data_IF_556201493426
#
_entry.id   IF_556201493426
#
_cell.length_a   1.000
_cell.length_b   1.000
_cell.length_c   1.000
_cell.angle_alpha   90.00
_cell.angle_beta   90.00
_cell.angle_gamma   90.00
#
_symmetry.space_group_name_H-M   'P 1'
#
loop_
_entity.id
_entity.type
_entity.pdbx_description
1 polymer ?
#
# COMPACT_ATOMS: atom_id res chain seq x y z
N UNK A 1 -7.13 -1.67 22.93
CA UNK A 1 -8.34 -0.86 22.06
C UNK A 1 -9.61 -0.64 22.82
N UNK A 2 -9.84 0.56 22.78
CA UNK A 2 -11.13 1.54 23.90
C UNK A 2 -12.36 1.19 22.85
N UNK A 3 -13.53 1.13 23.45
CA UNK A 3 -14.81 0.39 23.69
C UNK A 3 -15.23 1.76 22.42
N UNK A 4 -14.74 2.83 22.50
CA UNK A 4 -15.15 4.19 21.87
C UNK A 4 -14.41 3.74 20.90
N UNK A 5 -13.43 3.41 20.25
CA UNK A 5 -12.53 3.49 19.39
C UNK A 5 -13.11 1.58 18.32
N UNK A 6 -13.69 0.90 19.01
CA UNK A 6 -14.67 0.36 18.16
C UNK A 6 -15.91 0.76 18.00
N UNK A 7 -16.27 1.38 18.48
CA UNK A 7 -17.99 2.07 18.04
C UNK A 7 -17.52 3.44 16.80
N UNK A 8 -16.50 4.24 17.16
CA UNK A 8 -16.40 4.56 15.54
C UNK A 8 -15.46 3.90 14.51
N UNK A 9 -15.03 2.74 14.55
CA UNK A 9 -14.82 1.75 13.61
C UNK A 9 -15.77 1.31 13.03
N UNK A 10 -16.63 0.21 14.04
CA UNK A 10 -18.50 0.34 13.30
C UNK A 10 -18.61 1.21 12.34
N UNK A 11 -18.68 2.41 13.06
CA UNK A 11 -19.75 3.52 12.52
C UNK A 11 -19.18 3.60 11.13
N UNK A 12 -17.77 3.64 10.78
CA UNK A 12 -17.11 4.05 9.71
C UNK A 12 -17.18 2.72 8.51
N UNK A 13 -17.33 2.12 9.35
CA UNK A 13 -17.43 0.39 8.03
C UNK A 13 -18.89 0.68 7.88
N UNK A 14 -19.95 0.73 8.95
CA UNK A 14 -21.61 0.97 8.49
C UNK A 14 -21.71 1.94 7.53
N UNK A 15 -21.33 3.22 7.38
CA UNK A 15 -21.28 4.53 6.02
C UNK A 15 -20.50 3.96 5.31
N UNK A 16 -19.71 2.57 5.01
CA UNK A 16 -18.91 2.62 3.93
C UNK A 16 -17.83 3.32 3.74
N UNK A 17 -17.41 4.37 4.51
CA UNK A 17 -16.04 5.26 4.92
C UNK A 17 -14.57 5.03 4.33
N UNK A 18 -14.91 3.63 4.80
CA UNK A 18 -13.86 2.95 5.02
C UNK A 18 -13.20 2.76 3.14
N UNK A 19 -14.16 1.80 2.98
CA UNK A 19 -13.74 1.09 1.61
C UNK A 19 -13.33 2.12 0.64
N UNK A 20 -13.89 3.38 0.19
CA UNK A 20 -13.58 4.15 -0.33
C UNK A 20 -12.99 5.31 -0.07
N UNK A 21 -12.35 5.43 1.16
CA UNK A 21 -11.15 6.21 1.71
C UNK A 21 -10.07 5.35 1.49
N UNK A 22 -9.93 4.09 1.32
CA UNK A 22 -8.92 3.01 1.08
C UNK A 22 -8.62 2.68 -0.70
N UNK A 23 -9.79 2.66 -0.75
CA UNK A 23 -9.20 2.92 -2.80
C UNK A 23 -8.95 4.71 -2.99
N UNK A 24 -9.24 5.56 -2.35
CA UNK A 24 -8.38 6.55 -2.64
C UNK A 24 -6.84 7.26 -2.53
N UNK A 25 -7.06 6.17 -1.13
CA UNK A 25 -5.48 6.32 -0.04
C UNK A 25 -4.85 5.49 -1.59
N UNK A 26 -4.90 3.90 -1.65
CA UNK A 26 -4.43 3.72 -3.00
C UNK A 26 -4.17 3.89 -4.24
N UNK A 27 -5.25 4.77 -4.86
CA UNK A 27 -5.44 5.53 -6.02
C UNK A 27 -3.84 6.80 -6.55
N UNK A 28 -3.49 6.98 -4.98
CA UNK A 28 -2.68 8.28 -5.16
C UNK A 28 -1.40 7.60 -5.45
N UNK A 29 -0.41 6.57 -4.96
CA UNK A 29 0.59 6.15 -5.08
C UNK A 29 0.46 5.28 -6.54
N UNK A 30 -0.64 4.97 -7.14
CA UNK A 30 -0.32 4.26 -8.52
C UNK A 30 -0.55 4.95 -9.06
N UNK A 31 -0.95 6.40 -9.44
CA UNK A 31 -0.96 7.61 -10.09
C UNK A 31 0.44 8.22 -10.06
N UNK A 32 1.12 8.29 -8.80
CA UNK A 32 2.99 8.38 -8.82
C UNK A 32 3.60 7.31 -9.65
N UNK A 33 3.23 6.54 -9.67
CA UNK A 33 4.07 5.42 -10.61
C UNK A 33 4.11 5.78 -11.61
N UNK A 34 2.34 5.85 -12.24
CA UNK A 34 2.07 5.74 -13.78
C UNK A 34 2.57 6.89 -14.33
N UNK A 35 3.16 8.00 -13.85
CA UNK A 35 3.53 9.39 -14.30
C UNK A 35 4.78 9.38 -14.31
N UNK A 36 5.44 7.99 -13.20
CA UNK A 36 6.84 8.48 -13.16
C UNK A 36 7.63 9.08 -12.36
N UNK A 37 6.44 9.74 -11.57
CA UNK A 37 6.94 10.83 -10.30
C UNK A 37 7.59 10.40 -9.24
N UNK A 38 8.34 10.49 -8.11
CA UNK A 38 8.58 10.29 -7.19
C UNK A 38 8.43 8.59 -6.57
N UNK A 39 8.97 8.04 -7.81
CA UNK A 39 9.02 6.14 -7.68
C UNK A 39 9.23 5.64 -6.39
N UNK A 40 10.57 6.22 -6.26
CA UNK A 40 10.61 5.51 -4.67
C UNK A 40 9.71 5.87 -3.38
N UNK A 41 8.77 7.12 -3.17
CA UNK A 41 8.00 7.38 -2.50
C UNK A 41 6.31 6.31 -2.82
N UNK A 42 6.56 6.50 -3.97
CA UNK A 42 5.26 5.43 -4.64
C UNK A 42 5.37 4.13 -4.30
N UNK A 43 6.15 3.82 -4.28
CA UNK A 43 6.61 2.44 -4.01
C UNK A 43 6.98 1.96 -2.69
N UNK A 44 7.32 2.87 -1.63
CA UNK A 44 6.87 2.46 -0.31
C UNK A 44 5.83 3.00 0.08
N UNK A 45 5.09 3.37 -0.64
CA UNK A 45 3.22 4.04 0.04
C UNK A 45 2.49 2.26 -0.53
N UNK A 46 3.33 1.97 -1.81
CA UNK A 46 2.46 0.54 -2.11
C UNK A 46 2.72 -0.91 -1.03
N UNK A 47 4.01 -0.72 -0.08
CA UNK A 47 4.02 -1.84 0.90
C UNK A 47 3.47 -2.28 1.76
N UNK A 48 2.49 -1.07 2.52
CA UNK A 48 1.54 -1.72 3.16
C UNK A 48 -0.51 -1.89 2.58
N UNK A 49 -0.43 -1.03 1.18
CA UNK A 49 -1.48 -1.17 0.44
C UNK A 49 -1.49 -2.76 -0.08
N UNK A 50 0.02 -3.35 -0.39
CA UNK A 50 0.09 -4.73 -1.21
C UNK A 50 -0.19 -5.44 -0.15
N UNK A 51 -0.16 -5.51 1.17
CA UNK A 51 -0.10 -6.66 2.35
C UNK A 51 -1.86 -6.32 2.55
N UNK A 52 -2.51 -5.10 2.26
CA UNK A 52 -3.83 -5.32 3.15
C UNK A 52 -4.80 -5.98 1.72
N UNK A 53 -4.33 -5.72 0.93
CA UNK A 53 -5.02 -6.34 -0.68
C UNK A 53 -4.89 -7.79 -0.54
N UNK A 54 -3.75 -8.41 -0.02
CA UNK A 54 -3.28 -10.08 -0.03
C UNK A 54 -4.07 -10.27 1.68
N UNK A 55 -3.93 -9.38 2.07
CA UNK A 55 -4.89 -9.48 3.77
C UNK A 55 -6.23 -10.39 3.35
N UNK A 56 -6.86 -8.94 2.72
CA UNK A 56 -8.34 -9.15 2.53
C UNK A 56 -8.46 -10.69 1.55
N UNK A 57 -8.01 -10.53 0.40
CA UNK A 57 -8.00 -11.51 -0.12
C UNK A 57 -8.76 -13.42 0.27
N UNK A 58 -6.83 -13.20 0.90
CA UNK A 58 -6.57 -14.53 2.28
C UNK A 58 -7.91 -14.65 3.05
N UNK A 59 -8.34 -13.55 3.86
CA UNK A 59 -9.31 -13.59 4.67
C UNK A 59 -11.14 -13.54 4.32
N UNK A 60 -11.29 -12.45 2.95
CA UNK A 60 -13.03 -12.80 3.13
C UNK A 60 -12.97 -13.07 1.47
N UNK A 61 -11.90 -12.91 0.36
CA UNK A 61 -12.36 -13.24 -1.54
C UNK A 61 -10.98 -13.79 -1.51
N UNK A 62 -10.93 -15.47 -1.47
CA UNK A 62 -10.33 -16.12 -1.87
C UNK A 62 -10.05 -16.23 -3.71
N UNK A 63 -11.47 -15.96 -4.22
CA UNK A 63 -11.16 -16.03 -5.56
C UNK A 63 -11.06 -14.92 -6.62
N UNK A 64 -11.73 -13.90 -5.43
CA UNK A 64 -10.09 -13.02 -6.15
C UNK A 64 -8.73 -12.41 -5.90
N UNK A 65 -7.71 -13.63 -5.55
CA UNK A 65 -6.48 -13.65 -5.48
C UNK A 65 -5.57 -13.49 -5.98
N UNK A 66 -6.14 -13.94 -7.35
CA UNK A 66 -4.97 -13.44 -8.41
C UNK A 66 -4.93 -11.89 -9.26
N UNK A 67 -5.61 -11.32 -8.50
CA UNK A 67 -5.07 -9.77 -8.59
C UNK A 67 -4.48 -9.47 -7.44
N UNK A 68 -4.77 -9.52 -6.01
CA UNK A 68 -3.94 -9.35 -5.55
C UNK A 68 -2.45 -9.69 -5.22
N UNK A 69 -2.07 -11.15 -6.08
CA UNK A 69 -0.84 -11.69 -6.36
C UNK A 69 -0.19 -10.52 -7.29
N UNK A 70 -0.99 -10.55 -8.47
CA UNK A 70 -0.35 -9.59 -9.35
C UNK A 70 0.33 -8.44 -9.15
N UNK A 71 -0.29 -7.73 -8.52
CA UNK A 71 -0.24 -6.38 -7.49
C UNK A 71 1.34 -6.39 -6.65
N UNK A 72 1.41 -7.65 -6.38
CA UNK A 72 2.55 -7.71 -5.36
C UNK A 72 3.39 -8.37 -5.58
N UNK A 73 3.60 -9.30 -6.77
CA UNK A 73 4.70 -9.44 -7.46
C UNK A 73 5.15 -8.05 -8.27
N UNK A 74 4.40 -7.75 -8.85
CA UNK A 74 3.94 -6.28 -9.80
C UNK A 74 4.88 -5.05 -8.70
N UNK A 75 4.63 -5.03 -7.83
CA UNK A 75 5.52 -4.31 -6.62
C UNK A 75 6.88 -4.94 -6.70
N UNK A 76 7.49 -6.02 -6.19
CA UNK A 76 8.74 -6.50 -5.86
C UNK A 76 9.21 -6.51 -7.06
N UNK A 77 8.75 -6.69 -8.15
CA UNK A 77 9.80 -6.22 -9.57
C UNK A 77 9.87 -4.84 -9.55
N UNK A 78 8.97 -4.06 -9.13
CA UNK A 78 9.55 -3.00 -9.52
C UNK A 78 10.44 -2.37 -8.87
N UNK A 79 10.53 -2.49 -7.05
CA UNK A 79 11.57 -2.59 -6.33
C UNK A 79 12.82 -2.51 -6.43
N UNK A 80 12.73 -4.18 -6.97
CA UNK A 80 14.25 -4.96 -7.50
C UNK A 80 14.70 -4.05 -8.44
N UNK A 81 13.70 -3.46 -9.42
CA UNK A 81 14.61 -2.08 -10.59
C UNK A 81 15.02 -1.03 -10.05
N UNK A 82 14.74 -0.39 -9.01
CA UNK A 82 14.93 1.13 -8.28
C UNK A 82 15.99 0.67 -7.20
N UNK A 83 16.19 -0.41 -6.45
CA UNK A 83 17.13 -0.65 -5.36
C UNK A 83 18.22 0.09 -5.13
N UNK A 84 18.85 0.11 -6.52
CA UNK A 84 19.67 1.32 -6.60
C UNK A 84 19.82 2.76 -5.78
N UNK A 85 18.49 3.15 -6.22
CA UNK A 85 18.04 4.18 -6.09
C UNK A 85 17.29 4.61 -4.12
N UNK A 86 16.57 3.22 -3.65
CA UNK A 86 16.75 3.20 -2.59
C UNK A 86 17.80 2.99 -1.29
N UNK A 87 18.75 2.31 -1.72
CA UNK A 87 20.42 2.15 -1.13
C UNK A 87 20.56 3.96 -0.86
N UNK A 88 20.64 4.45 -1.83
CA UNK A 88 21.01 6.33 -1.95
C UNK A 88 20.71 6.88 -0.61
N UNK A 89 19.30 6.39 -0.83
CA UNK A 89 18.34 7.50 0.44
C UNK A 89 18.70 6.92 1.85
N UNK A 90 18.97 5.32 1.94
CA UNK A 90 19.34 5.12 3.27
C UNK A 90 20.76 5.08 3.93
N UNK A 91 21.79 5.07 2.28
CA UNK A 91 23.32 5.64 2.63
C UNK A 91 23.25 7.35 3.39
N UNK A 92 21.96 8.25 2.67
CA UNK A 92 22.06 9.66 2.55
C UNK A 92 21.44 9.58 4.41
N UNK A 93 20.68 9.18 5.07
CA UNK A 93 19.90 9.05 5.50
C UNK A 93 21.02 9.23 7.01
N UNK A 94 22.18 7.79 6.86
CA UNK A 94 23.11 7.45 7.69
C UNK A 94 24.59 8.41 7.79
N UNK A 95 24.26 9.15 6.37
CA UNK A 95 25.31 10.36 6.82
C UNK A 95 25.12 11.72 7.26
N UNK A 96 23.80 11.72 7.59
CA UNK A 96 23.43 13.01 9.00
C UNK A 96 22.86 12.84 9.97
N UNK A 97 23.26 11.82 10.23
CA UNK A 97 22.87 10.75 11.44
C UNK A 97 24.19 11.21 12.69
#
# INVERSE_FOLDING_TARGET
>A
MTEESIAVYKGLLANKFIMPTVGVVELLPVILLVVGRWIIVALLAMIPIAFGIMGFHFAVDIQGIFWGILIAFGLVYLLSMHFSNVGYLIKEVDTIG
#
